data_IF_508775367667
#
_entry.id   IF_508775367667
#
_cell.length_a   1.000
_cell.length_b   1.000
_cell.length_c   1.000
_cell.angle_alpha   90.00
_cell.angle_beta   90.00
_cell.angle_gamma   90.00
#
_symmetry.space_group_name_H-M   'P 1'
#
loop_
_entity.id
_entity.type
_entity.pdbx_description
1 polymer ?
#
# COMPACT_ATOMS: atom_id res chain seq x y z
N UNK A 1 0.71 -23.49 34.29
CA UNK A 1 0.62 -22.34 33.10
C UNK A 1 -0.44 -22.66 32.37
N UNK A 2 -1.58 -21.78 31.92
CA UNK A 2 -2.78 -22.22 31.17
C UNK A 2 -2.65 -21.85 30.08
N UNK A 3 -2.87 -23.26 29.02
CA UNK A 3 -2.48 -22.80 27.55
C UNK A 3 -4.45 -21.86 27.06
N UNK A 4 -4.98 -21.75 27.89
CA UNK A 4 -5.98 -20.42 27.23
C UNK A 4 -5.12 -19.05 27.45
N UNK A 5 -4.25 -18.70 28.58
CA UNK A 5 -3.93 -17.50 28.41
C UNK A 5 -2.28 -17.19 27.44
N UNK A 6 -1.66 -18.15 26.97
CA UNK A 6 -0.74 -18.61 25.98
C UNK A 6 -1.29 -18.53 24.63
N UNK A 7 -2.80 -19.08 24.35
CA UNK A 7 -3.29 -18.21 23.25
C UNK A 7 -3.48 -16.84 23.14
N UNK A 8 -4.43 -16.48 23.85
CA UNK A 8 -4.89 -15.00 23.72
C UNK A 8 -3.37 -14.08 23.79
N UNK A 9 -2.90 -14.57 24.12
CA UNK A 9 -1.28 -13.83 24.60
C UNK A 9 -0.53 -14.21 22.52
N UNK A 10 -0.65 -14.77 21.82
CA UNK A 10 -0.51 -14.95 20.83
C UNK A 10 -1.21 -14.42 19.69
N UNK A 11 -2.51 -14.72 19.83
CA UNK A 11 -3.63 -13.79 18.85
C UNK A 11 -3.59 -12.49 19.10
N UNK A 12 -3.33 -12.02 20.35
CA UNK A 12 -2.75 -10.45 20.17
C UNK A 12 -1.78 -10.07 19.72
N UNK A 13 -0.71 -10.67 20.11
CA UNK A 13 0.72 -10.26 19.92
C UNK A 13 0.78 -10.39 17.64
N UNK A 14 -0.39 -11.54 17.38
CA UNK A 14 -0.12 -11.42 15.55
C UNK A 14 -1.15 -10.57 15.12
N UNK A 15 -2.67 -10.07 15.98
CA UNK A 15 -3.45 -9.19 15.82
C UNK A 15 -2.26 -7.98 15.65
N UNK A 16 -1.77 -7.44 16.53
CA UNK A 16 -0.41 -6.38 16.49
C UNK A 16 0.05 -6.11 15.85
N UNK A 17 1.14 -7.54 14.93
CA UNK A 17 2.44 -7.53 14.07
C UNK A 17 1.76 -7.01 12.62
N UNK A 18 0.39 -7.83 12.51
CA UNK A 18 -0.30 -7.54 11.58
C UNK A 18 -0.51 -5.96 10.96
N UNK A 19 -1.29 -5.28 12.39
CA UNK A 19 -1.61 -4.32 11.68
C UNK A 19 -0.17 -3.19 11.64
N UNK A 20 0.77 -3.25 12.28
CA UNK A 20 2.02 -3.00 12.53
C UNK A 20 2.60 -2.68 11.02
N UNK A 21 2.51 -3.63 10.26
CA UNK A 21 2.88 -4.04 8.80
C UNK A 21 2.18 -2.84 8.08
N UNK A 22 0.83 -3.07 8.29
CA UNK A 22 -0.48 -2.63 7.33
C UNK A 22 -0.06 -0.78 7.61
N UNK A 23 0.16 -0.46 8.60
CA UNK A 23 0.44 0.84 9.05
C UNK A 23 1.70 1.58 8.68
N UNK A 24 2.88 0.83 8.71
CA UNK A 24 3.78 1.12 7.76
C UNK A 24 3.94 0.98 6.45
N UNK A 25 3.31 -0.03 5.45
CA UNK A 25 2.93 -0.06 4.43
C UNK A 25 1.89 1.33 3.53
N UNK A 26 1.02 2.06 4.89
CA UNK A 26 -0.03 3.16 4.79
C UNK A 26 0.63 3.99 4.20
N UNK A 27 1.50 4.15 5.90
CA UNK A 27 2.85 5.89 5.66
C UNK A 27 3.65 5.88 4.69
N UNK A 28 4.23 5.14 4.30
CA UNK A 28 5.07 4.50 2.89
C UNK A 28 4.54 4.75 1.63
N UNK A 29 3.30 4.43 1.52
CA UNK A 29 2.31 5.14 0.32
C UNK A 29 1.88 6.72 0.47
N UNK A 30 1.47 7.00 1.71
CA UNK A 30 1.82 8.45 1.89
C UNK A 30 2.67 9.52 1.05
N UNK A 31 4.30 8.94 1.24
CA UNK A 31 5.37 9.45 1.44
C UNK A 31 5.74 9.18 0.18
N UNK A 32 5.23 7.96 -0.42
CA UNK A 32 5.77 7.30 -2.08
C UNK A 32 6.88 7.10 -1.56
N UNK A 33 7.70 6.36 -0.72
CA UNK A 33 8.77 5.36 -0.84
C UNK A 33 8.29 3.91 -1.22
N UNK A 34 8.16 3.47 -2.09
CA UNK A 34 7.46 2.34 -3.48
C UNK A 34 8.40 1.00 -2.75
N UNK A 35 9.67 1.43 -2.40
CA UNK A 35 10.21 0.24 -1.51
C UNK A 35 10.38 -0.38 -0.24
N UNK A 36 9.79 0.56 0.80
CA UNK A 36 8.78 0.29 1.89
C UNK A 36 7.69 -0.35 1.95
N UNK A 37 6.84 0.07 1.34
CA UNK A 37 5.72 -0.30 0.72
C UNK A 37 5.65 -1.84 0.44
N UNK A 38 6.74 -2.36 -0.32
CA UNK A 38 7.18 -3.80 -1.05
C UNK A 38 7.64 -4.37 0.00
N UNK A 39 8.69 -4.07 1.10
CA UNK A 39 9.57 -4.74 1.97
C UNK A 39 8.17 -4.67 3.22
N UNK A 40 7.19 -4.19 3.53
CA UNK A 40 6.72 -4.52 4.33
C UNK A 40 5.45 -5.28 3.64
N UNK A 41 5.16 -5.03 2.67
CA UNK A 41 4.15 -6.45 2.27
C UNK A 41 4.71 -7.51 2.12
N UNK A 42 6.01 -7.75 1.93
CA UNK A 42 6.79 -8.93 1.59
C UNK A 42 6.85 -9.64 3.46
N UNK A 43 7.05 -9.21 4.36
CA UNK A 43 6.83 -9.15 5.78
C UNK A 43 5.64 -9.47 6.01
N UNK A 44 4.93 -8.82 6.07
CA UNK A 44 3.25 -9.21 6.32
C UNK A 44 3.13 -10.55 5.32
N UNK A 45 2.92 -11.09 3.94
CA UNK A 45 3.09 -12.01 3.25
C UNK A 45 3.46 -13.67 4.37
N UNK A 46 4.85 -13.06 4.57
CA UNK A 46 5.61 -14.28 5.38
C UNK A 46 5.05 -14.29 7.03
N UNK A 47 4.92 -13.62 7.36
CA UNK A 47 4.26 -13.54 8.60
C UNK A 47 2.83 -14.24 8.69
N UNK A 48 1.75 -13.78 7.70
CA UNK A 48 0.64 -14.21 7.84
C UNK A 48 0.64 -16.02 7.37
N UNK A 49 1.05 -16.54 6.11
CA UNK A 49 1.82 -17.93 5.92
C UNK A 49 2.87 -18.37 7.26
N UNK A 50 3.08 -17.92 8.30
CA UNK A 50 3.50 -18.69 9.37
C UNK A 50 2.46 -18.41 10.04
N UNK A 51 1.50 -17.69 10.61
CA UNK A 51 -0.14 -17.80 11.02
C UNK A 51 -0.55 -18.67 11.03
N UNK A 52 -1.00 -19.02 9.16
CA UNK A 52 -1.62 -20.05 8.87
C UNK A 52 -1.67 -21.55 9.82
N UNK A 53 -0.13 -21.79 10.16
CA UNK A 53 0.58 -22.81 10.70
C UNK A 53 -0.17 -23.32 11.71
N UNK A 54 -0.16 -22.31 12.87
CA UNK A 54 -0.42 -21.71 14.00
C UNK A 54 -2.05 -22.65 14.33
N UNK A 55 -2.20 -23.35 15.75
CA UNK A 55 -3.11 -23.82 16.12
C UNK A 55 -4.53 -22.71 16.77
N UNK A 56 -3.82 -21.54 16.70
CA UNK A 56 -4.47 -20.26 17.13
C UNK A 56 -4.97 -19.43 15.45
N UNK A 57 -4.81 -20.54 14.06
CA UNK A 57 -4.98 -18.96 13.13
C UNK A 57 -6.92 -19.38 13.00
N UNK A 58 -7.03 -20.63 13.29
CA UNK A 58 -9.04 -20.81 13.00
C UNK A 58 -9.89 -20.21 13.98
N UNK A 59 -9.37 -19.31 15.18
CA UNK A 59 -10.01 -18.58 16.03
C UNK A 59 -9.66 -17.37 15.48
N UNK A 60 -9.00 -16.63 14.87
CA UNK A 60 -8.42 -15.45 14.44
C UNK A 60 -9.52 -14.61 13.42
N UNK A 61 -10.85 -15.29 13.15
CA UNK A 61 -11.51 -14.99 11.90
C UNK A 61 -12.24 -13.49 11.98
N UNK A 62 -11.53 -12.71 12.99
CA UNK A 62 -12.31 -11.04 12.92
C UNK A 62 -11.23 -10.65 12.93
N UNK A 63 -10.08 -10.97 13.00
CA UNK A 63 -8.26 -10.01 12.78
C UNK A 63 -8.39 -10.86 11.20
N UNK A 64 -8.40 -11.87 10.70
CA UNK A 64 -8.18 -11.73 9.43
C UNK A 64 -9.61 -11.19 8.34
N UNK A 65 -10.74 -11.14 8.91
CA UNK A 65 -11.29 -10.42 7.81
C UNK A 65 -10.68 -8.81 8.46
N UNK A 66 -10.18 -8.22 9.48
CA UNK A 66 -9.68 -7.17 9.19
C UNK A 66 -8.93 -6.79 8.44
N UNK A 67 -7.82 -7.41 8.53
CA UNK A 67 -6.63 -7.93 7.34
C UNK A 67 -6.86 -7.66 6.26
N UNK A 68 -8.43 -8.29 5.67
CA UNK A 68 -8.34 -8.10 4.29
C UNK A 68 -8.94 -6.92 4.27
N UNK A 69 -9.79 -6.34 4.93
CA UNK A 69 -10.82 -5.15 4.52
C UNK A 69 -9.66 -3.68 4.62
N UNK A 70 -8.48 -3.96 5.57
CA UNK A 70 -7.41 -3.11 5.64
C UNK A 70 -6.45 -2.95 4.12
N UNK A 71 -6.14 -4.28 3.89
CA UNK A 71 -5.62 -4.39 2.94
C UNK A 71 -5.94 -3.97 0.93
N UNK A 72 -7.38 -4.26 1.33
CA UNK A 72 -8.34 -3.70 -0.19
C UNK A 72 -7.73 -1.98 0.31
N UNK A 73 -8.47 -1.09 1.35
CA UNK A 73 -8.09 -0.14 1.65
C UNK A 73 -6.92 0.73 1.04
N UNK A 74 -5.67 -0.05 1.40
CA UNK A 74 -4.19 0.13 0.55
C UNK A 74 -4.17 0.20 -0.66
N UNK A 75 -4.97 -1.01 -0.85
CA UNK A 75 -4.67 -1.22 -2.58
C UNK A 75 -5.59 0.11 -3.49
N UNK A 76 -6.79 0.70 -2.82
CA UNK A 76 -7.18 1.90 -3.54
C UNK A 76 -6.78 3.32 -3.14
N UNK A 77 -6.20 3.08 -1.91
CA UNK A 77 -4.93 4.30 -1.89
C UNK A 77 -3.61 4.42 -2.55
N UNK A 78 -3.39 3.16 -2.98
CA UNK A 78 -2.14 3.05 -4.41
C UNK A 78 -2.66 3.57 -5.55
N UNK A 79 -4.06 3.03 -5.86
CA UNK A 79 -4.78 2.89 -7.09
C UNK A 79 -5.04 4.96 -7.15
N UNK A 80 -5.60 5.39 -6.39
CA UNK A 80 -5.19 6.80 -6.11
C UNK A 80 -4.36 7.43 -6.68
N UNK A 81 -3.14 7.51 -6.12
CA UNK A 81 -1.85 7.56 -6.53
C UNK A 81 -1.17 8.11 -7.92
N UNK A 82 -1.39 6.36 -8.26
CA UNK A 82 -1.27 6.09 -9.59
C UNK A 82 -2.01 6.92 -10.45
N UNK A 83 -3.49 7.37 -10.35
CA UNK A 83 -4.14 8.12 -11.51
C UNK A 83 -3.50 9.45 -10.62
N UNK A 84 -3.42 9.90 -9.93
CA UNK A 84 -3.13 11.27 -9.47
C UNK A 84 -1.29 11.81 -10.16
N UNK A 85 -0.91 10.51 -10.77
CA UNK A 85 0.38 10.36 -11.44
C UNK A 85 0.19 10.46 -12.73
N UNK A 86 -1.33 10.38 -13.19
CA UNK A 86 -1.05 9.95 -14.77
C UNK A 86 -1.94 11.09 -15.02
N UNK A 87 -2.24 12.02 -14.11
CA UNK A 87 -2.64 13.61 -14.45
C UNK A 87 -1.78 14.35 -14.62
N UNK A 88 -0.40 14.46 -13.68
CA UNK A 88 0.22 14.98 -13.31
C UNK A 88 1.34 15.21 -14.70
N UNK A 89 1.09 13.59 -15.50
CA UNK A 89 2.07 13.20 -16.59
C UNK A 89 1.06 13.96 -18.15
N UNK A 90 0.23 13.48 -18.33
CA UNK A 90 -0.66 14.38 -19.24
C UNK A 90 -0.50 15.53 -19.16
N UNK A 91 -0.53 16.86 -18.31
CA UNK A 91 -0.24 17.93 -17.76
C UNK A 91 1.10 18.67 -18.45
N UNK A 92 1.68 17.73 -18.09
CA UNK A 92 3.41 17.75 -18.26
C UNK A 92 3.51 17.77 -19.70
N UNK A 93 3.02 16.70 -20.62
CA UNK A 93 3.06 16.48 -21.72
C UNK A 93 2.35 18.12 -22.30
N UNK A 94 1.17 18.23 -22.03
CA UNK A 94 0.63 19.28 -22.74
C UNK A 94 1.25 20.84 -22.55
N UNK A 95 1.68 20.78 -21.55
CA UNK A 95 2.91 21.99 -21.33
C UNK A 95 3.58 22.10 -22.16
N UNK A 96 4.32 21.20 -22.24
CA UNK A 96 5.69 20.51 -22.91
C UNK A 96 4.88 20.82 -25.24
N UNK A 97 4.27 20.24 -25.13
CA UNK A 97 3.16 20.99 -26.45
C UNK A 97 3.49 22.57 -26.46
N UNK A 98 2.49 23.23 -25.79
CA UNK A 98 2.33 24.74 -25.80
C UNK A 98 3.71 25.03 -25.99
N UNK A 99 4.61 24.91 -25.34
CA UNK A 99 6.20 25.26 -25.07
C UNK A 99 6.45 25.66 -26.65
N UNK A 100 6.22 24.37 -27.55
CA UNK A 100 6.74 24.01 -28.51
C UNK A 100 6.33 25.13 -30.04
N UNK A 101 4.89 24.61 -29.74
CA UNK A 101 3.73 25.47 -30.51
C UNK A 101 4.28 27.12 -30.28
N UNK A 102 4.22 27.06 -29.28
CA UNK A 102 4.85 28.85 -28.83
C UNK A 102 6.02 29.22 -29.45
N UNK A 103 7.15 28.82 -29.34
CA UNK A 103 8.47 28.49 -29.99
C UNK A 103 8.40 28.61 -31.66
N UNK A 104 7.49 27.60 -32.09
CA UNK A 104 7.85 27.71 -33.79
C UNK A 104 6.49 29.31 -33.76
N UNK A 105 5.67 28.98 -33.52
CA UNK A 105 5.26 30.62 -33.53
C UNK A 105 6.34 32.14 -33.79
N UNK A 106 6.89 31.96 -32.92
CA UNK A 106 7.87 33.28 -32.86
C UNK A 106 9.00 32.74 -33.39
N UNK A 107 9.28 31.79 -34.24
CA UNK A 107 10.57 31.28 -35.30
C UNK A 107 9.48 31.65 -36.76
N UNK A 108 8.58 32.36 -36.91
CA UNK A 108 7.93 32.15 -37.98
C UNK A 108 7.15 31.08 -39.02
N UNK A 109 7.37 30.23 -37.88
CA UNK A 109 7.02 28.67 -38.68
C UNK A 109 5.61 28.80 -38.37
N UNK A 110 4.82 28.05 -39.14
CA UNK A 110 3.26 28.00 -39.11
C UNK A 110 2.68 26.50 -38.35
N UNK A 111 1.78 26.98 -37.61
CA UNK A 111 1.76 25.62 -36.85
C UNK A 111 1.08 24.26 -37.56
#
# INVERSE_FOLDING_TARGET
MNLVLLMEHSQKYAAQKMEQLLSTMEDAIHESNWYEVKSADKQLLAFYNELQNMPCFSSMKAEQNNLKARYVDLIDLVSQKQAAIKVQMQRHQEDKEGLIAYKKVQQGQSL
#
